data_IF_461464371945
#
_entry.id   IF_461464371945
#
_cell.length_a   1.000
_cell.length_b   1.000
_cell.length_c   1.000
_cell.angle_alpha   90.00
_cell.angle_beta   90.00
_cell.angle_gamma   90.00
#
_symmetry.space_group_name_H-M   'P 1'
#
loop_
_entity.id
_entity.type
_entity.pdbx_description
1 polymer ?
#
# COMPACT_ATOMS: atom_id res chain seq x y z
N UNK A 1 1.51 -5.85 -3.87
CA UNK A 1 0.11 -5.86 -4.26
C UNK A 1 -0.89 -4.93 -3.16
N UNK A 2 -1.04 -3.54 -4.10
CA UNK A 2 -1.85 -2.54 -2.75
C UNK A 2 -3.35 -3.03 -3.37
N UNK A 3 -4.21 -2.73 -2.57
CA UNK A 3 -5.69 -2.75 -3.06
C UNK A 3 -6.44 -1.70 -2.62
N UNK A 4 -7.14 -0.69 -3.71
CA UNK A 4 -7.90 0.43 -3.47
C UNK A 4 -9.28 -0.17 -3.49
N UNK A 5 -10.07 -0.09 -2.66
CA UNK A 5 -11.17 -0.01 -2.70
C UNK A 5 -12.39 0.90 -2.72
N UNK A 6 -13.01 1.06 -3.15
CA UNK A 6 -14.52 2.00 -4.12
C UNK A 6 -15.79 1.46 -3.77
N UNK A 7 -16.35 1.71 -2.73
CA UNK A 7 -17.53 1.41 -2.29
C UNK A 7 -18.84 2.30 -2.81
N UNK A 8 -20.21 2.57 -3.74
CA UNK A 8 -20.62 3.17 -4.05
C UNK A 8 -22.04 3.26 -3.44
N UNK A 9 -22.51 4.46 -2.89
CA UNK A 9 -24.10 3.87 -2.18
C UNK A 9 -25.00 3.46 -3.13
N UNK A 10 -25.13 2.08 -2.96
CA UNK A 10 -25.63 1.15 -3.38
C UNK A 10 -26.34 0.35 -2.00
N UNK A 11 -27.52 1.28 -1.28
CA UNK A 11 -28.03 0.88 -0.10
C UNK A 11 -27.24 0.29 1.19
N UNK A 12 -27.89 0.74 2.43
CA UNK A 12 -26.45 0.70 3.78
C UNK A 12 -26.64 -0.66 4.14
N UNK A 13 -24.95 -0.94 3.05
CA UNK A 13 -24.66 -2.59 3.63
C UNK A 13 -23.34 -1.81 4.19
N UNK A 14 -23.50 -1.66 6.04
CA UNK A 14 -22.89 -1.68 6.83
C UNK A 14 -21.40 -2.72 6.79
N UNK A 15 -21.85 -3.73 6.36
CA UNK A 15 -20.76 -5.29 6.17
C UNK A 15 -20.05 -5.30 5.23
N UNK A 16 -20.30 -4.96 3.91
CA UNK A 16 -19.84 -4.36 2.62
C UNK A 16 -18.40 -3.55 2.79
N UNK A 17 -18.85 -1.93 3.43
CA UNK A 17 -18.22 -1.53 4.06
C UNK A 17 -16.87 -1.94 4.90
N UNK A 18 -17.17 -3.13 5.79
CA UNK A 18 -16.19 -3.19 6.97
C UNK A 18 -15.64 -4.33 5.84
N UNK A 19 -16.06 -5.18 4.86
CA UNK A 19 -15.11 -6.15 4.18
C UNK A 19 -13.86 -5.40 2.62
N UNK A 20 -14.92 -4.16 2.42
CA UNK A 20 -13.80 -3.06 1.67
C UNK A 20 -12.40 -2.62 2.35
N UNK A 21 -12.96 -2.47 3.62
CA UNK A 21 -11.82 -1.75 4.25
C UNK A 21 -10.83 -2.76 5.36
N UNK A 22 -11.44 -3.92 5.00
CA UNK A 22 -10.52 -5.13 5.59
C UNK A 22 -9.89 -5.33 4.93
N UNK A 23 -10.08 -5.50 3.73
CA UNK A 23 -9.06 -5.92 2.59
C UNK A 23 -8.12 -4.57 2.16
N UNK A 24 -8.44 -4.01 2.49
CA UNK A 24 -7.64 -2.52 1.50
C UNK A 24 -6.60 -2.44 2.28
N UNK A 25 -6.67 -2.33 3.87
CA UNK A 25 -6.00 -2.29 5.17
C UNK A 25 -4.27 -3.23 5.05
N UNK A 26 -5.28 -4.79 4.80
CA UNK A 26 -4.32 -5.69 4.53
C UNK A 26 -2.84 -5.61 3.80
N UNK A 27 -3.31 -4.69 2.08
CA UNK A 27 -2.06 -4.72 1.78
C UNK A 27 -2.12 -2.98 2.00
N UNK A 28 -2.04 -2.31 3.01
CA UNK A 28 -1.51 -1.39 2.89
C UNK A 28 -2.12 0.29 2.09
N UNK A 29 -3.48 -0.25 1.69
CA UNK A 29 -3.88 0.74 0.87
C UNK A 29 -5.02 0.88 1.60
N UNK A 30 -6.06 1.62 1.00
CA UNK A 30 -6.98 2.88 1.28
C UNK A 30 -8.98 2.37 0.96
N UNK A 31 -9.50 2.59 1.74
CA UNK A 31 -11.19 2.36 1.36
C UNK A 31 -12.05 3.58 1.06
N UNK A 32 -12.39 3.90 -0.31
CA UNK A 32 -13.56 5.13 -0.33
C UNK A 32 -14.65 4.46 -0.84
N UNK A 33 -15.35 4.66 0.76
CA UNK A 33 -16.92 4.34 0.94
C UNK A 33 -17.73 5.11 1.05
N UNK A 34 -19.29 5.12 0.59
CA UNK A 34 -20.04 5.88 0.84
C UNK A 34 -20.50 7.73 -0.10
N UNK A 35 -19.43 6.51 -1.41
CA UNK A 35 -18.88 7.69 -2.49
C UNK A 35 -20.80 7.82 -3.16
N UNK A 36 -20.92 9.11 -3.33
CA UNK A 36 -22.08 9.58 -4.53
C UNK A 36 -21.48 9.64 -5.88
N UNK A 37 -22.22 9.36 -7.05
CA UNK A 37 -21.82 9.32 -8.35
C UNK A 37 -20.73 10.49 -8.86
N UNK A 38 -21.14 11.62 -8.24
CA UNK A 38 -20.13 12.54 -8.46
C UNK A 38 -19.08 12.52 -7.81
N UNK A 39 -18.56 11.45 -6.62
CA UNK A 39 -17.24 11.89 -5.65
C UNK A 39 -16.29 10.42 -6.19
N UNK A 40 -16.88 10.04 -7.00
CA UNK A 40 -16.56 8.46 -7.55
C UNK A 40 -15.21 8.90 -8.42
N UNK A 41 -14.94 10.34 -9.14
CA UNK A 41 -14.36 10.79 -9.69
C UNK A 41 -12.77 11.21 -8.70
N UNK A 42 -13.44 11.95 -7.81
CA UNK A 42 -12.40 12.71 -6.87
C UNK A 42 -11.61 11.47 -6.06
N UNK A 43 -12.64 10.29 -5.84
CA UNK A 43 -11.71 9.20 -5.18
C UNK A 43 -10.76 8.75 -6.44
N UNK A 44 -11.15 8.18 -7.24
CA UNK A 44 -9.91 7.89 -8.25
C UNK A 44 -8.71 8.96 -8.63
N UNK A 45 -8.71 10.31 -8.32
CA UNK A 45 -7.89 11.36 -8.05
C UNK A 45 -6.73 11.34 -7.13
N UNK A 46 -7.99 11.18 -6.03
CA UNK A 46 -7.02 10.83 -4.26
C UNK A 46 -6.15 9.30 -4.70
N UNK A 47 -6.62 8.35 -5.16
CA UNK A 47 -5.49 7.21 -5.44
C UNK A 47 -4.67 7.57 -6.19
N UNK A 48 -4.73 8.18 -7.49
CA UNK A 48 -3.74 8.63 -8.37
C UNK A 48 -2.37 9.40 -7.32
N UNK A 49 -2.95 10.50 -6.64
CA UNK A 49 -1.64 11.12 -5.58
C UNK A 49 -1.41 9.91 -4.66
N UNK A 50 -2.24 9.11 -3.65
CA UNK A 50 -1.51 7.86 -2.83
C UNK A 50 -0.63 7.06 -3.79
N UNK A 51 -0.69 6.77 -4.61
CA UNK A 51 -0.26 5.60 -5.73
C UNK A 51 1.40 6.40 -5.89
N UNK A 52 0.92 7.79 -6.25
CA UNK A 52 2.80 8.26 -7.27
C UNK A 52 3.56 9.01 -5.74
N UNK A 53 3.06 8.55 -4.49
CA UNK A 53 3.17 9.15 -3.07
C UNK A 53 4.18 7.38 -2.68
N UNK A 54 3.79 6.51 -3.30
CA UNK A 54 4.08 5.38 -2.46
C UNK A 54 5.38 4.91 -2.69
N UNK A 55 6.27 4.35 -2.29
CA UNK A 55 7.36 3.54 -2.05
C UNK A 55 7.66 2.50 -2.23
N UNK A 56 8.04 2.23 -3.61
CA UNK A 56 8.39 0.84 -4.02
C UNK A 56 9.72 0.16 -3.88
N UNK A 57 9.36 -0.89 -2.41
CA UNK A 57 10.85 -1.59 -2.58
C UNK A 57 10.29 -3.07 -2.73
N UNK A 58 11.70 -3.50 -3.69
CA UNK A 58 12.05 -5.19 -4.30
C UNK A 58 12.90 -5.71 -4.04
N UNK A 59 12.57 -6.69 -2.68
CA UNK A 59 13.40 -7.44 -2.10
C UNK A 59 13.94 -8.82 -3.37
N UNK A 60 14.88 -9.04 -3.99
CA UNK A 60 14.88 -10.09 -4.86
C UNK A 60 15.96 -11.32 -3.53
N UNK A 61 15.18 -12.13 -3.27
CA UNK A 61 15.92 -13.52 -2.59
C UNK A 61 16.93 -13.73 -3.04
N UNK A 62 17.81 -13.97 -2.16
CA UNK A 62 18.93 -14.23 -2.44
C UNK A 62 18.53 -16.09 -3.23
N UNK A 63 18.98 -16.71 -4.15
CA UNK A 63 19.05 -17.30 -5.04
C UNK A 63 19.14 -19.23 -4.83
N UNK A 64 19.12 -19.72 -3.09
CA UNK A 64 18.84 -20.34 -2.17
C UNK A 64 17.84 -20.77 -0.92
N UNK A 65 17.60 -20.11 -1.18
CA UNK A 65 16.19 -20.76 -0.01
C UNK A 65 14.97 -20.90 -0.30
N UNK A 66 14.99 -21.97 -0.39
CA UNK A 66 13.93 -22.24 -1.05
C UNK A 66 13.24 -23.46 0.72
N UNK A 67 11.98 -22.89 0.97
CA UNK A 67 11.39 -22.56 1.98
C UNK A 67 12.20 -22.48 3.57
N UNK A 68 13.02 -21.20 3.22
CA UNK A 68 13.40 -20.14 4.83
C UNK A 68 12.71 -19.03 4.41
N UNK A 69 12.01 -18.46 5.90
CA UNK A 69 11.34 -17.60 6.07
C UNK A 69 12.46 -16.42 6.47
N UNK A 70 11.97 -15.44 5.73
CA UNK A 70 13.32 -14.25 5.80
C UNK A 70 12.26 -13.27 6.53
N UNK A 71 12.80 -13.14 7.60
CA UNK A 71 12.44 -11.73 8.41
C UNK A 71 12.82 -10.21 7.40
N UNK A 72 12.09 -9.96 7.48
CA UNK A 72 12.45 -8.20 6.93
C UNK A 72 11.93 -7.13 7.35
N UNK A 73 12.85 -6.02 8.40
CA UNK A 73 12.42 -5.49 9.00
C UNK A 73 12.95 -3.66 8.14
N UNK A 74 11.67 -3.32 8.16
CA UNK A 74 11.87 -1.69 7.65
C UNK A 74 11.89 -0.73 8.33
N UNK A 75 12.86 -0.23 8.51
CA UNK A 75 13.00 1.08 9.62
C UNK A 75 12.88 2.09 8.77
N UNK A 76 12.12 3.42 9.14
CA UNK A 76 12.51 4.76 8.81
C UNK A 76 13.68 5.30 9.04
N UNK A 77 14.64 5.75 8.40
CA UNK A 77 15.64 6.16 8.32
C UNK A 77 15.85 7.73 8.50
N UNK A 78 17.20 8.43 8.67
CA UNK A 78 16.77 9.75 8.49
C UNK A 78 16.60 10.36 7.24
N UNK A 79 15.78 11.20 7.44
CA UNK A 79 14.71 12.17 6.17
C UNK A 79 13.90 11.57 4.97
N UNK A 80 13.89 11.34 4.08
CA UNK A 80 12.82 10.98 3.22
C UNK A 80 13.48 9.19 2.85
N UNK A 81 14.63 8.65 4.04
CA UNK A 81 14.95 7.19 2.91
C UNK A 81 14.74 6.19 4.31
N UNK A 82 14.15 4.74 3.49
CA UNK A 82 13.69 4.13 4.05
C UNK A 82 15.09 2.69 4.25
N UNK A 83 15.52 1.97 5.74
CA UNK A 83 16.39 1.19 5.67
C UNK A 83 15.55 -0.31 5.71
N UNK A 84 16.17 -1.08 4.60
CA UNK A 84 15.52 -2.44 4.88
C UNK A 84 16.92 -3.26 5.71
N UNK A 85 16.51 -4.00 6.95
CA UNK A 85 17.84 -4.80 7.61
C UNK A 85 16.81 -5.96 7.17
N UNK A 86 17.95 -7.37 6.76
CA UNK A 86 17.77 -8.47 6.58
C UNK A 86 19.07 -8.83 7.11
N UNK A 87 19.73 -10.15 7.12
CA UNK A 87 21.10 -10.68 7.50
C UNK A 87 22.09 -9.91 6.73
N UNK A 88 21.77 -9.17 5.94
CA UNK A 88 22.66 -7.98 5.58
C UNK A 88 21.82 -6.49 5.26
N UNK A 89 22.59 -5.22 5.32
CA UNK A 89 22.10 -3.94 4.96
C UNK A 89 21.74 -3.40 4.48
N UNK A 90 20.52 -3.51 3.45
CA UNK A 90 20.48 -2.81 2.29
C UNK A 90 19.84 -1.12 2.81
N UNK A 91 20.26 -0.11 2.19
CA UNK A 91 19.63 0.79 2.00
C UNK A 91 19.44 1.50 0.57
N UNK A 92 17.86 2.11 0.64
CA UNK A 92 17.22 2.45 -0.92
C UNK A 92 16.89 4.08 -0.32
N UNK A 93 17.08 4.96 -1.37
CA UNK A 93 16.76 6.40 -1.27
C UNK A 93 15.34 6.52 -2.04
N UNK A 94 13.82 7.46 -1.60
CA UNK A 94 13.05 7.63 -2.26
C UNK A 94 13.45 8.51 -4.08
N UNK A 95 12.87 7.98 -4.73
CA UNK A 95 12.74 8.66 -6.09
C UNK A 95 11.44 9.05 -5.57
N UNK A 96 11.35 10.62 -5.95
CA UNK A 96 10.18 11.11 -6.30
C UNK A 96 9.63 11.03 -7.63
N UNK A 97 8.37 10.52 -8.41
CA UNK A 97 8.32 10.52 -9.03
C UNK A 97 8.30 11.81 -9.99
N UNK A 98 8.82 12.65 -11.15
CA UNK A 98 8.53 13.64 -11.79
C UNK A 98 7.45 13.85 -12.44
#
# INVERSE_FOLDING_TARGET
MVIFSIGTEISDRSRGKRVLDAISKTSGGAAFTDLSSSEVSKAFAQIRELMDSMYQVSFPPQSSSKGRVHALEIKAAKGAQFELLTREKVSFKAMASN
#
